data_IF_380736537964
#
_entry.id   IF_380736537964
#
_cell.length_a   1.000
_cell.length_b   1.000
_cell.length_c   1.000
_cell.angle_alpha   90.00
_cell.angle_beta   90.00
_cell.angle_gamma   90.00
#
_symmetry.space_group_name_H-M   'P 1'
#
loop_
_entity.id
_entity.type
_entity.pdbx_description
1 polymer ?
#
# COMPACT_ATOMS: atom_id res chain seq x y z
N UNK A 1 1.16 -7.09 -40.94
CA UNK A 1 -0.17 -7.84 -41.41
C UNK A 1 -1.18 -7.27 -40.28
N UNK A 2 -1.92 -6.40 -40.40
CA UNK A 2 -3.15 -5.25 -39.50
C UNK A 2 -2.79 -5.57 -37.72
N UNK A 3 -2.07 -4.66 -37.50
CA UNK A 3 -2.16 -4.16 -35.93
C UNK A 3 -3.77 -3.56 -36.14
N UNK A 4 -4.48 -4.08 -35.56
CA UNK A 4 -6.09 -3.56 -35.25
C UNK A 4 -6.05 -2.35 -34.51
N UNK A 5 -6.94 -1.09 -35.10
CA UNK A 5 -6.63 -0.05 -34.20
C UNK A 5 -7.25 -0.24 -33.18
N UNK A 6 -6.29 0.18 -31.70
CA UNK A 6 -6.99 -0.08 -30.22
C UNK A 6 -8.62 0.45 -30.26
N UNK A 7 -9.39 0.10 -29.47
CA UNK A 7 -10.48 -0.20 -29.84
C UNK A 7 -10.81 1.66 -29.12
N UNK A 8 -11.47 2.26 -29.61
CA UNK A 8 -11.51 3.87 -28.95
C UNK A 8 -12.48 3.93 -27.22
N UNK A 9 -12.81 2.94 -27.17
CA UNK A 9 -13.04 2.55 -25.56
C UNK A 9 -11.45 2.72 -24.86
N UNK A 10 -10.45 2.11 -25.40
CA UNK A 10 -9.26 2.06 -24.75
C UNK A 10 -8.51 2.79 -24.56
N UNK A 11 -8.42 3.90 -25.85
CA UNK A 11 -8.03 5.30 -25.14
C UNK A 11 -8.46 6.13 -24.59
N UNK A 12 -10.16 6.34 -24.11
CA UNK A 12 -11.04 7.09 -23.71
C UNK A 12 -10.54 6.64 -22.61
N UNK A 13 -10.98 5.65 -21.50
CA UNK A 13 -10.27 4.63 -21.18
C UNK A 13 -9.13 5.31 -19.96
N UNK A 14 -7.96 5.21 -21.02
CA UNK A 14 -6.67 5.70 -20.65
C UNK A 14 -6.59 7.06 -20.09
N UNK A 15 -7.31 7.91 -21.21
CA UNK A 15 -7.36 9.93 -20.72
C UNK A 15 -8.18 9.77 -19.39
N UNK A 16 -9.20 9.04 -19.33
CA UNK A 16 -9.67 9.28 -18.02
C UNK A 16 -9.15 8.75 -17.00
N UNK A 17 -8.37 7.35 -16.83
CA UNK A 17 -7.72 7.02 -16.16
C UNK A 17 -6.33 8.23 -15.49
N UNK A 18 -5.56 8.60 -16.66
CA UNK A 18 -4.44 9.33 -16.39
C UNK A 18 -4.94 11.26 -16.36
N UNK A 19 -5.97 11.38 -16.66
CA UNK A 19 -6.61 12.18 -16.13
C UNK A 19 -7.12 12.32 -14.33
N UNK A 20 -7.42 11.35 -13.85
CA UNK A 20 -7.62 11.15 -12.39
C UNK A 20 -6.82 11.14 -11.50
N UNK A 21 -5.74 10.53 -11.88
CA UNK A 21 -4.75 10.59 -11.11
C UNK A 21 -3.99 11.74 -10.43
N UNK A 22 -3.04 11.86 -9.90
CA UNK A 22 -2.20 13.27 -9.06
C UNK A 22 -1.25 13.12 -10.30
N UNK A 23 -0.83 14.39 -10.23
CA UNK A 23 0.12 14.80 -10.77
C UNK A 23 1.60 13.99 -10.70
N UNK A 24 2.04 14.43 -9.98
CA UNK A 24 3.54 13.27 -9.02
C UNK A 24 3.39 12.03 -9.72
N UNK A 25 2.19 11.54 -10.09
CA UNK A 25 1.97 9.97 -10.72
C UNK A 25 2.54 10.06 -12.36
N UNK A 26 1.75 11.27 -12.58
CA UNK A 26 1.69 11.67 -14.32
C UNK A 26 3.32 12.12 -14.65
N UNK A 27 4.29 12.74 -14.06
CA UNK A 27 5.50 12.79 -14.43
C UNK A 27 5.81 12.12 -13.55
N UNK A 28 5.95 10.71 -13.15
CA UNK A 28 6.95 9.86 -13.07
C UNK A 28 7.14 8.87 -14.05
N UNK A 29 5.63 7.97 -14.49
CA UNK A 29 5.52 7.31 -15.43
C UNK A 29 5.80 6.96 -16.95
N UNK A 30 6.35 6.20 -17.32
CA UNK A 30 5.98 6.47 -18.84
C UNK A 30 4.66 6.21 -19.33
N UNK A 31 4.32 6.62 -20.74
CA UNK A 31 2.67 6.31 -21.52
C UNK A 31 2.71 5.11 -21.17
N UNK A 32 3.66 3.94 -21.89
CA UNK A 32 3.51 2.78 -21.75
C UNK A 32 3.08 1.94 -20.51
N UNK A 33 3.66 2.34 -19.30
CA UNK A 33 3.37 2.12 -17.42
C UNK A 33 1.83 2.47 -17.50
N UNK A 34 1.62 3.88 -17.56
CA UNK A 34 0.63 4.03 -17.78
C UNK A 34 -0.54 3.36 -18.13
N UNK A 35 -0.12 2.80 -19.66
CA UNK A 35 -1.06 2.11 -20.34
C UNK A 35 -1.69 0.93 -19.58
N UNK A 36 -0.69 0.31 -18.84
CA UNK A 36 -0.73 -0.95 -18.34
C UNK A 36 -1.89 -0.62 -17.11
N UNK A 37 -1.37 0.10 -16.00
CA UNK A 37 -2.07 0.33 -14.94
C UNK A 37 -3.36 1.19 -14.88
N UNK A 38 -3.76 1.49 -16.46
CA UNK A 38 -5.11 1.80 -16.69
C UNK A 38 -6.00 0.75 -16.82
N UNK A 39 -5.46 -0.71 -17.55
CA UNK A 39 -5.84 -1.42 -18.08
C UNK A 39 -5.93 -2.87 -16.81
N UNK A 40 -4.93 -2.54 -15.96
CA UNK A 40 -5.54 -3.46 -14.21
C UNK A 40 -6.42 -2.81 -13.71
N UNK A 41 -6.37 -1.46 -13.71
CA UNK A 41 -7.61 -0.75 -12.80
C UNK A 41 -8.91 -1.11 -13.77
N UNK A 42 -8.80 -0.84 -14.98
CA UNK A 42 -10.18 -1.10 -15.93
C UNK A 42 -10.63 -2.79 -15.65
N UNK A 43 -9.76 -3.23 -16.02
CA UNK A 43 -9.81 -5.26 -15.92
C UNK A 43 -10.32 -5.98 -14.21
N UNK A 44 -10.04 -4.68 -13.04
CA UNK A 44 -10.59 -4.89 -11.74
C UNK A 44 -12.39 -5.69 -11.71
N UNK A 45 -13.09 -4.90 -12.81
CA UNK A 45 -14.07 -4.54 -12.95
C UNK A 45 -15.25 -4.43 -11.15
N UNK A 46 -16.26 -5.49 -11.21
CA UNK A 46 -16.55 -5.13 -9.71
C UNK A 46 -16.13 -5.92 -8.70
N UNK A 47 -14.89 -6.37 -9.07
CA UNK A 47 -13.94 -6.93 -7.97
C UNK A 47 -13.64 -6.25 -6.97
N UNK A 48 -13.14 -6.40 -5.55
CA UNK A 48 -12.84 -5.58 -4.54
C UNK A 48 -11.18 -5.13 -5.17
N UNK A 49 -10.40 -5.95 -5.44
CA UNK A 49 -9.33 -5.46 -5.94
C UNK A 49 -8.60 -6.11 -7.16
N UNK A 50 -8.18 -6.10 -7.61
CA UNK A 50 -7.06 -6.38 -8.58
C UNK A 50 -5.82 -6.14 -8.68
N UNK A 51 -4.51 -7.34 -9.10
CA UNK A 51 -2.98 -6.96 -9.44
C UNK A 51 -2.84 -7.19 -10.71
N UNK A 52 -1.80 -6.91 -11.38
CA UNK A 52 -1.31 -7.22 -12.78
C UNK A 52 0.23 -6.75 -12.31
N UNK A 53 1.17 -7.34 -13.37
CA UNK A 53 2.13 -6.86 -13.61
C UNK A 53 2.40 -5.61 -14.43
N UNK A 54 3.54 -4.93 -14.78
CA UNK A 54 3.95 -4.21 -15.45
C UNK A 54 5.48 -3.57 -15.96
N UNK A 55 5.65 -3.48 -17.08
CA UNK A 55 7.38 -3.44 -17.15
C UNK A 55 8.11 -2.48 -16.52
N UNK A 56 9.56 -3.35 -15.93
CA UNK A 56 10.29 -2.38 -15.32
C UNK A 56 11.91 -2.86 -15.93
N UNK A 57 12.23 -1.88 -15.85
CA UNK A 57 13.95 -1.65 -15.72
C UNK A 57 14.41 -2.52 -15.24
N UNK A 58 14.75 -3.07 -14.04
CA UNK A 58 15.61 -3.72 -13.30
C UNK A 58 14.87 -4.91 -13.39
N UNK A 59 15.70 -5.89 -14.05
CA UNK A 59 15.52 -7.21 -13.89
C UNK A 59 15.40 -8.37 -12.69
N UNK A 60 15.80 -7.69 -11.43
CA UNK A 60 16.13 -7.97 -10.08
C UNK A 60 14.69 -8.33 -9.39
N UNK A 61 13.59 -7.52 -9.94
CA UNK A 61 12.76 -6.81 -9.25
C UNK A 61 11.10 -7.27 -10.25
N UNK A 62 10.09 -7.39 -9.61
CA UNK A 62 8.77 -7.76 -10.09
C UNK A 62 8.11 -6.56 -9.82
N UNK A 63 7.97 -5.74 -10.84
CA UNK A 63 6.87 -4.66 -10.58
C UNK A 63 5.30 -4.98 -10.69
N UNK A 64 4.78 -4.72 -10.25
CA UNK A 64 2.82 -5.46 -9.61
C UNK A 64 1.88 -4.04 -9.49
N UNK A 65 1.25 -3.73 -9.88
CA UNK A 65 0.33 -2.32 -10.06
C UNK A 65 -0.89 -3.05 -9.40
N UNK A 66 -1.27 -3.14 -7.89
CA UNK A 66 -2.88 -3.33 -7.38
C UNK A 66 -3.64 -2.31 -7.61
N UNK A 67 -4.48 -2.16 -7.40
CA UNK A 67 -5.82 -1.36 -7.36
C UNK A 67 -7.20 -1.80 -6.88
N UNK A 68 -7.81 -1.07 -5.79
CA UNK A 68 -8.62 -1.51 -5.09
C UNK A 68 -9.33 -0.26 -4.51
N UNK A 69 -10.59 -0.48 -4.34
CA UNK A 69 -11.43 0.48 -3.51
C UNK A 69 -10.44 1.03 -2.32
N UNK A 70 -10.66 2.46 -1.66
CA UNK A 70 -9.77 3.38 -0.74
C UNK A 70 -10.82 2.37 0.71
N UNK A 71 -9.92 2.42 1.49
CA UNK A 71 -10.38 1.84 2.49
C UNK A 71 -9.39 2.04 3.87
N UNK A 72 -9.35 2.44 5.17
CA UNK A 72 -8.86 1.74 6.35
C UNK A 72 -7.93 0.43 5.88
N UNK A 73 -7.06 0.51 6.34
CA UNK A 73 -5.84 -0.54 6.41
C UNK A 73 -5.70 -1.70 4.91
N UNK A 74 -6.23 -0.66 3.87
CA UNK A 74 -5.73 -1.45 2.94
C UNK A 74 -4.39 -1.86 2.49
N UNK A 75 -3.53 -1.18 2.90
CA UNK A 75 -1.97 -0.79 2.83
C UNK A 75 -1.25 -2.15 3.51
N UNK A 76 -1.81 -2.73 4.80
CA UNK A 76 -1.63 -3.51 5.49
C UNK A 76 -1.93 -4.78 4.99
N UNK A 77 -3.40 -4.72 4.42
CA UNK A 77 -3.62 -6.20 4.01
C UNK A 77 -3.44 -6.58 2.45
N UNK A 78 -2.62 -5.60 2.07
CA UNK A 78 -2.16 -6.07 0.37
C UNK A 78 -0.91 -6.35 1.37
N UNK A 79 0.52 -5.81 2.28
CA UNK A 79 1.45 -5.81 2.65
C UNK A 79 1.32 -7.51 3.28
N UNK A 80 0.66 -7.89 3.73
CA UNK A 80 0.18 -8.88 4.27
C UNK A 80 0.40 -9.90 3.40
N UNK A 81 -0.56 -9.79 2.43
CA UNK A 81 -0.76 -11.07 1.19
C UNK A 81 1.11 -10.96 0.37
N UNK A 82 1.69 -9.99 0.20
CA UNK A 82 3.14 -10.26 -0.36
C UNK A 82 3.91 -10.73 0.88
N UNK A 83 3.89 -10.99 1.87
CA UNK A 83 4.76 -11.61 3.06
C UNK A 83 4.26 -13.02 2.86
N UNK A 84 2.97 -13.47 3.22
CA UNK A 84 2.31 -14.45 3.05
C UNK A 84 2.80 -15.57 1.58
N UNK A 85 3.34 -14.74 1.03
CA UNK A 85 3.59 -15.59 -0.75
C UNK A 85 5.24 -15.59 -0.49
N UNK A 86 6.18 -15.16 0.86
CA UNK A 86 7.27 -15.09 1.04
C UNK A 86 7.99 -13.75 -0.65
N UNK A 87 7.12 -12.92 -0.32
CA UNK A 87 7.95 -11.62 -1.44
C UNK A 87 8.15 -10.81 -0.37
N UNK A 88 9.40 -10.45 -0.87
CA UNK A 88 9.89 -9.00 -0.40
C UNK A 88 9.43 -7.54 -0.70
N UNK A 89 9.18 -6.63 -0.01
CA UNK A 89 8.97 -5.33 -0.96
C UNK A 89 10.38 -4.42 -0.92
N UNK A 90 11.04 -3.66 -1.59
CA UNK A 90 11.92 -3.15 -2.09
C UNK A 90 11.41 -1.92 -2.56
N UNK A 91 10.61 -1.65 -2.93
CA UNK A 91 9.67 -0.46 -3.37
C UNK A 91 8.30 -0.12 -3.06
N UNK A 92 7.59 0.58 -2.96
CA UNK A 92 5.96 1.13 -2.88
C UNK A 92 5.78 2.16 -3.31
N UNK A 93 4.53 2.36 -3.88
CA UNK A 93 4.16 3.76 -4.11
C UNK A 93 2.82 3.80 -3.89
N UNK A 94 1.61 4.86 -3.50
CA UNK A 94 0.13 4.73 -3.40
C UNK A 94 0.02 5.77 -3.88
N UNK A 95 -1.14 5.72 -4.81
CA UNK A 95 -1.86 6.85 -5.05
C UNK A 95 -3.44 6.77 -5.29
N UNK A 96 -4.12 7.75 -4.40
CA UNK A 96 -5.33 7.57 -4.34
C UNK A 96 -6.21 8.48 -5.34
N UNK A 97 -7.50 7.86 -6.53
CA UNK A 97 -7.82 8.31 -7.09
C UNK A 97 -9.26 8.68 -6.96
N UNK A 98 -9.70 10.09 -7.09
CA UNK A 98 -11.38 10.13 -6.74
C UNK A 98 -12.19 9.48 -8.06
N UNK A 99 -13.14 8.65 -8.52
CA UNK A 99 -13.65 8.33 -9.56
C UNK A 99 -14.81 9.19 -9.75
N UNK A 100 -15.11 10.40 -10.89
CA UNK A 100 -16.44 10.24 -10.87
C UNK A 100 -18.00 9.53 -11.01
N UNK A 101 -18.68 9.73 -9.83
CA UNK A 101 -19.62 8.74 -10.08
C UNK A 101 -20.07 8.38 -11.86
N UNK A 102 -20.33 7.15 -12.78
CA UNK A 102 -20.79 6.64 -13.66
C UNK A 102 -21.78 8.20 -14.12
N UNK A 103 -21.62 9.07 -14.48
CA UNK A 103 -22.69 9.92 -15.35
C UNK A 103 -23.84 9.10 -15.34
N UNK A 104 -24.76 9.73 -14.33
CA UNK A 104 -26.20 8.87 -14.22
C UNK A 104 -26.71 9.37 -16.12
N UNK A 105 -26.97 7.92 -16.47
CA UNK A 105 -27.86 7.47 -18.07
C UNK A 105 -29.22 7.63 -17.40
N UNK A 106 -29.62 8.46 -17.50
CA UNK A 106 -31.14 8.46 -17.26
C UNK A 106 -32.24 7.72 -16.76
N UNK A 107 -31.85 7.85 -15.82
CA UNK A 107 -33.25 7.37 -15.01
C UNK A 107 -34.05 8.38 -14.10
N UNK A 108 -35.10 8.89 -14.11
CA UNK A 108 -36.06 9.79 -13.27
C UNK A 108 -35.67 9.67 -12.71
N UNK A 109 -35.65 11.52 -12.02
CA UNK A 109 -36.48 12.04 -11.39
C UNK A 109 -36.59 11.83 -9.93
N UNK A 110 -36.14 11.76 -9.23
CA UNK A 110 -36.35 11.28 -7.69
C UNK A 110 -35.86 12.32 -6.76
N UNK A 111 -36.16 13.22 -6.30
CA UNK A 111 -35.43 14.43 -5.05
C UNK A 111 -34.90 13.16 -4.38
N UNK A 112 -33.24 13.23 -3.72
CA UNK A 112 -33.34 12.76 -2.51
C UNK A 112 -33.53 12.80 -1.35
N UNK A 113 -34.19 12.25 -0.29
CA UNK A 113 -34.04 11.99 0.70
C UNK A 113 -33.09 12.84 1.70
N UNK A 114 -32.71 14.04 2.29
CA UNK A 114 -32.14 13.84 3.02
C UNK A 114 -30.74 13.32 3.42
N UNK A 115 -29.40 13.32 3.26
CA UNK A 115 -28.07 12.94 4.40
C UNK A 115 -27.36 12.08 4.01
N UNK A 116 -27.46 11.36 2.39
CA UNK A 116 -25.75 10.59 1.92
C UNK A 116 -25.44 11.59 0.81
N UNK A 117 -23.56 12.28 1.65
CA UNK A 117 -23.22 13.09 0.67
C UNK A 117 -23.00 12.32 -0.47
N UNK A 118 -22.63 12.85 -1.93
CA UNK A 118 -22.25 12.26 -2.81
C UNK A 118 -21.08 11.41 -2.58
N UNK A 119 -20.81 10.42 -2.21
CA UNK A 119 -19.29 9.51 -1.83
C UNK A 119 -19.07 9.12 -3.63
N UNK A 120 -18.28 9.50 -4.35
CA UNK A 120 -17.31 9.64 -4.96
C UNK A 120 -16.37 8.35 -4.07
N UNK A 121 -16.64 6.95 -5.43
CA UNK A 121 -16.08 5.60 -5.00
C UNK A 121 -14.27 5.99 -5.30
N UNK A 122 -13.53 6.27 -3.70
CA UNK A 122 -12.09 6.84 -4.20
C UNK A 122 -11.40 5.28 -4.45
N UNK A 123 -10.82 5.47 -5.28
CA UNK A 123 -9.87 4.12 -6.06
C UNK A 123 -8.43 4.03 -5.61
N UNK A 124 -7.86 3.79 -4.81
CA UNK A 124 -6.03 3.57 -4.95
C UNK A 124 -5.19 2.42 -5.98
N UNK A 125 -4.40 3.02 -6.46
CA UNK A 125 -3.60 2.61 -7.27
C UNK A 125 -2.13 2.54 -6.53
N UNK A 126 -1.86 1.29 -6.23
CA UNK A 126 -0.58 0.81 -5.35
C UNK A 126 0.64 0.00 -6.25
N UNK A 127 1.80 0.85 -6.36
CA UNK A 127 2.70 0.24 -7.08
C UNK A 127 3.59 -0.89 -5.84
N UNK A 128 4.04 -1.77 -6.08
CA UNK A 128 5.07 -2.38 -5.65
C UNK A 128 6.02 -3.45 -6.37
N UNK A 129 7.26 -2.41 -6.17
CA UNK A 129 8.58 -3.38 -6.57
C UNK A 129 8.81 -4.65 -5.34
N UNK A 130 8.98 -5.90 -5.69
CA UNK A 130 8.64 -6.53 -5.05
C UNK A 130 9.87 -7.71 -5.53
N UNK A 131 10.66 -8.40 -5.13
CA UNK A 131 11.74 -9.54 -5.04
C UNK A 131 11.28 -10.99 -4.23
N UNK A 132 11.77 -11.86 -4.91
CA UNK A 132 11.91 -13.31 -3.99
C UNK A 132 12.72 -13.36 -3.34
N UNK A 133 13.15 -13.71 -2.18
CA UNK A 133 14.81 -13.90 -1.69
C UNK A 133 15.35 -15.29 -2.09
N UNK A 134 14.41 -16.16 -2.03
CA UNK A 134 15.16 -16.79 -2.94
C UNK A 134 15.14 -16.79 -4.28
N UNK A 135 14.87 -16.07 -4.62
CA UNK A 135 15.48 -15.36 -6.51
C UNK A 135 14.53 -16.02 -7.08
N UNK A 136 14.45 -15.86 -8.79
CA UNK A 136 13.89 -15.88 -9.71
C UNK A 136 12.78 -15.15 -10.05
N UNK A 137 12.22 -14.54 -11.05
CA UNK A 137 10.82 -14.51 -11.62
C UNK A 137 9.86 -14.83 -10.60
N UNK A 138 8.63 -13.73 -10.64
CA UNK A 138 7.25 -14.17 -10.34
C UNK A 138 6.68 -14.40 -11.02
N UNK A 139 6.11 -15.42 -11.33
CA UNK A 139 5.15 -16.36 -12.58
C UNK A 139 3.77 -15.59 -12.38
N UNK A 140 3.16 -15.33 -13.32
CA UNK A 140 1.55 -15.19 -13.75
C UNK A 140 0.91 -15.94 -12.72
N UNK A 141 0.76 -17.36 -12.57
CA UNK A 141 0.28 -18.07 -11.57
C UNK A 141 0.55 -17.70 -10.26
N UNK A 142 1.41 -17.09 -9.82
CA UNK A 142 1.73 -16.50 -8.47
C UNK A 142 0.78 -15.55 -8.48
N UNK A 143 0.97 -14.51 -9.52
CA UNK A 143 0.12 -12.88 -9.43
C UNK A 143 -1.11 -13.42 -9.67
N UNK A 144 -1.59 -14.45 -10.13
CA UNK A 144 -2.92 -14.90 -9.93
C UNK A 144 -3.46 -15.29 -8.51
N UNK A 145 -2.48 -15.97 -7.82
CA UNK A 145 -2.64 -16.63 -6.49
C UNK A 145 -2.96 -15.59 -5.47
N UNK A 146 -1.43 -14.45 -5.82
CA UNK A 146 -2.04 -13.05 -4.85
C UNK A 146 -2.95 -12.27 -5.01
N UNK A 147 -3.39 -12.14 -6.38
CA UNK A 147 -4.90 -11.92 -6.93
C UNK A 147 -6.66 -12.25 -5.92
N UNK A 148 -6.38 -13.49 -5.92
CA UNK A 148 -7.13 -14.33 -5.36
C UNK A 148 -7.41 -13.90 -3.42
N UNK A 149 -5.80 -14.47 -3.43
CA UNK A 149 -6.07 -14.22 -1.64
C UNK A 149 -6.06 -12.71 -1.53
N UNK A 150 -5.78 -11.87 -1.82
CA UNK A 150 -6.07 -10.00 -1.40
C UNK A 150 -7.83 -10.09 -1.84
N UNK A 151 -8.36 -10.72 -2.72
CA UNK A 151 -9.94 -10.59 -2.71
C UNK A 151 -10.50 -11.23 -1.45
N UNK A 152 -10.14 -12.74 -1.12
CA UNK A 152 -10.24 -13.31 -0.05
C UNK A 152 -10.28 -12.36 1.14
N UNK A 153 -9.37 -12.14 1.59
CA UNK A 153 -8.96 -11.33 2.83
C UNK A 153 -9.73 -9.76 2.59
N UNK A 154 -9.57 -9.07 1.57
CA UNK A 154 -10.96 -7.99 1.76
C UNK A 154 -12.28 -8.67 1.66
N UNK A 155 -12.70 -9.45 1.09
CA UNK A 155 -14.03 -9.81 1.65
C UNK A 155 -14.34 -10.88 3.40
N UNK A 156 -13.38 -10.48 3.69
CA UNK A 156 -12.75 -11.45 5.00
C UNK A 156 -13.38 -13.01 4.97
N UNK A 157 -13.06 -13.58 4.38
CA UNK A 157 -13.76 -14.82 3.85
C UNK A 157 -12.28 -15.56 4.66
N UNK A 158 -10.86 -14.60 4.57
CA UNK A 158 -9.88 -14.93 5.40
C UNK A 158 -9.57 -14.15 6.68
N UNK A 159 -8.94 -14.54 8.05
CA UNK A 159 -8.40 -13.72 8.95
C UNK A 159 -7.26 -12.68 8.63
N UNK A 160 -6.89 -11.85 8.71
CA UNK A 160 -5.44 -11.55 8.80
C UNK A 160 -4.90 -12.28 9.52
N UNK A 161 -3.72 -12.72 8.98
CA UNK A 161 -2.45 -13.77 9.82
C UNK A 161 -1.78 -12.93 11.21
N UNK A 162 -2.26 -12.98 12.62
CA UNK A 162 -2.12 -12.30 13.73
C UNK A 162 -0.88 -12.39 13.95
N UNK A 163 0.30 -13.30 13.58
CA UNK A 163 1.52 -14.02 13.60
C UNK A 163 2.34 -13.91 12.20
N UNK A 164 2.66 -12.99 11.61
CA UNK A 164 4.15 -13.19 10.51
C UNK A 164 4.71 -13.07 11.50
N UNK A 165 5.78 -14.04 11.33
CA UNK A 165 7.12 -13.64 12.56
C UNK A 165 8.34 -12.82 11.05
N UNK A 166 8.94 -11.87 12.25
CA UNK A 166 9.68 -11.28 10.83
C UNK A 166 10.76 -12.39 10.14
N UNK A 167 10.54 -12.61 8.38
CA UNK A 167 11.26 -12.86 7.72
C UNK A 167 12.63 -12.82 8.16
N UNK A 168 13.30 -13.40 9.00
CA UNK A 168 14.78 -13.28 9.22
C UNK A 168 15.19 -12.71 10.96
N UNK A 169 16.33 -12.92 11.35
CA UNK A 169 16.76 -12.81 12.75
C UNK A 169 16.88 -11.18 12.02
N UNK A 170 17.11 -10.36 13.28
CA UNK A 170 17.04 -8.68 13.45
C UNK A 170 18.56 -8.54 14.10
N UNK A 171 19.58 -9.09 12.80
CA UNK A 171 20.63 -8.89 13.32
C UNK A 171 21.84 -7.12 13.33
N UNK A 172 20.61 -6.47 13.22
CA UNK A 172 21.19 -5.08 13.49
C UNK A 172 20.13 -4.28 14.15
N UNK A 173 20.76 -3.96 15.56
CA UNK A 173 19.71 -2.87 15.85
C UNK A 173 20.44 -1.15 15.83
N UNK A 174 20.41 -0.59 14.44
CA UNK A 174 20.85 0.97 14.01
C UNK A 174 19.68 1.35 14.31
N UNK A 175 20.01 2.65 14.61
CA UNK A 175 19.03 3.91 14.56
C UNK A 175 18.01 4.32 14.50
N UNK A 176 17.04 3.30 14.77
CA UNK A 176 15.44 3.68 14.25
C UNK A 176 15.05 4.92 13.88
N UNK A 177 15.00 6.16 13.03
CA UNK A 177 14.49 7.18 12.96
C UNK A 177 12.92 7.48 12.96
N UNK A 178 12.25 8.08 13.78
CA UNK A 178 10.33 7.66 13.49
C UNK A 178 10.50 9.53 13.29
N UNK A 179 10.09 10.27 12.65
CA UNK A 179 9.82 11.80 12.62
C UNK A 179 8.66 11.96 11.93
N UNK A 180 8.24 13.47 12.22
CA UNK A 180 7.26 14.03 11.50
C UNK A 180 7.40 15.10 10.73
N UNK A 181 7.10 15.58 9.30
CA UNK A 181 7.87 16.25 8.65
C UNK A 181 6.64 17.08 7.77
N UNK A 182 7.18 18.45 7.64
CA UNK A 182 5.68 19.13 7.00
C UNK A 182 5.77 18.65 5.48
N UNK A 183 4.06 18.30 4.88
CA UNK A 183 3.97 17.74 3.82
C UNK A 183 4.02 18.74 2.43
N UNK A 184 3.82 18.46 1.66
CA UNK A 184 3.26 19.95 0.25
C UNK A 184 2.24 20.24 0.49
N UNK A 185 1.23 20.10 1.26
CA UNK A 185 0.30 20.60 1.71
C UNK A 185 0.46 21.80 3.09
N UNK A 186 1.79 22.13 3.41
CA UNK A 186 1.96 22.68 4.48
C UNK A 186 1.70 22.11 6.06
N UNK A 187 1.18 21.02 5.72
CA UNK A 187 0.68 19.74 7.31
C UNK A 187 1.77 19.52 7.57
N UNK A 188 1.88 19.47 9.21
CA UNK A 188 2.98 18.51 9.55
C UNK A 188 2.14 16.85 9.79
N UNK A 189 2.01 16.67 8.67
CA UNK A 189 1.04 15.22 8.55
C UNK A 189 1.96 13.80 7.81
N UNK A 190 3.36 13.87 7.26
CA UNK A 190 3.94 13.33 6.85
C UNK A 190 4.55 12.54 7.89
N UNK A 191 4.90 11.48 7.89
CA UNK A 191 5.64 10.50 9.03
C UNK A 191 6.83 10.06 8.10
N UNK A 192 8.30 10.54 8.38
CA UNK A 192 8.77 9.56 8.04
C UNK A 192 9.61 8.32 8.71
N UNK A 193 10.04 7.42 8.35
CA UNK A 193 10.69 6.26 9.10
C UNK A 193 11.61 6.17 8.36
N UNK A 194 13.39 6.03 8.85
CA UNK A 194 14.48 5.38 8.36
C UNK A 194 14.52 4.10 9.43
N UNK A 195 15.15 2.87 8.73
CA UNK A 195 15.68 1.73 9.76
C UNK A 195 16.07 0.78 8.64
N UNK A 196 17.04 0.10 9.41
CA UNK A 196 17.21 -1.42 8.72
C UNK A 196 16.49 -2.25 7.75
N UNK A 197 16.40 -2.39 6.62
CA UNK A 197 15.66 -3.18 5.81
C UNK A 197 15.63 -4.79 6.34
N UNK A 198 14.08 -5.04 6.68
CA UNK A 198 13.95 -6.75 7.19
C UNK A 198 12.82 -7.03 6.57
N UNK A 199 12.19 -8.09 6.04
CA UNK A 199 10.72 -8.75 5.28
C UNK A 199 10.21 -8.51 6.66
N UNK A 200 8.62 -7.95 5.72
CA UNK A 200 7.61 -7.29 6.25
C UNK A 200 7.47 -6.34 7.09
N UNK A 201 8.60 -5.74 6.78
CA UNK A 201 8.75 -4.01 7.41
C UNK A 201 7.29 -3.40 6.92
N UNK A 202 6.88 -3.23 6.10
CA UNK A 202 5.84 -2.55 5.68
C UNK A 202 4.60 -2.62 6.19
N UNK A 203 4.60 -4.72 6.38
CA UNK A 203 3.51 -4.54 7.52
C UNK A 203 3.14 -4.31 8.65
N UNK A 204 4.41 -4.17 9.18
CA UNK A 204 3.95 -3.94 10.41
C UNK A 204 3.75 -2.65 10.76
N UNK A 205 5.12 -1.54 9.98
CA UNK A 205 4.06 -0.11 10.08
C UNK A 205 3.17 0.07 9.92
N UNK A 206 2.09 -0.28 8.32
CA UNK A 206 1.16 -0.09 8.37
C UNK A 206 0.05 -0.93 8.65
N UNK A 207 0.27 -1.77 9.70
CA UNK A 207 -0.66 -2.33 10.56
C UNK A 207 -0.76 -1.62 12.06
N UNK A 208 0.63 -1.32 12.24
CA UNK A 208 0.53 -0.43 13.55
C UNK A 208 -0.18 0.94 13.31
N UNK A 209 -0.21 1.41 12.36
CA UNK A 209 -0.61 3.15 11.80
C UNK A 209 -2.28 2.31 11.78
N UNK A 210 -2.82 1.03 11.26
CA UNK A 210 -3.86 1.09 11.11
C UNK A 210 -4.67 0.72 12.39
N UNK A 211 -4.26 -0.36 13.85
CA UNK A 211 -4.68 -0.21 14.53
C UNK A 211 -4.84 0.68 15.55
N UNK A 212 -4.00 1.86 15.08
CA UNK A 212 -3.97 3.60 15.93
C UNK A 212 -5.45 4.31 15.07
N UNK A 213 -5.92 3.45 14.00
CA UNK A 213 -6.86 4.18 13.43
C UNK A 213 -6.21 5.10 13.04
N UNK A 214 -5.34 5.27 11.72
CA UNK A 214 -4.71 6.14 11.36
C UNK A 214 -5.03 5.85 9.90
N UNK A 215 -5.43 6.82 8.82
CA UNK A 215 -5.60 6.63 7.48
C UNK A 215 -4.05 7.33 6.72
N UNK A 216 -3.89 6.20 6.05
CA UNK A 216 -2.43 6.23 4.88
C UNK A 216 -3.33 6.83 3.64
N UNK A 217 -2.83 7.85 3.40
CA UNK A 217 -3.35 8.65 1.81
C UNK A 217 -2.31 8.56 0.82
N UNK A 218 -1.13 8.73 1.47
CA UNK A 218 -0.06 8.15 0.20
C UNK A 218 1.17 7.49 1.23
N UNK A 219 1.89 6.64 0.26
CA UNK A 219 3.15 6.12 1.06
C UNK A 219 4.07 5.98 -0.49
N UNK A 220 5.06 6.48 -0.04
CA UNK A 220 6.58 6.05 -0.65
C UNK A 220 7.31 5.48 0.32
N UNK A 221 7.69 3.86 -0.02
CA UNK A 221 8.65 3.11 0.65
C UNK A 221 9.85 3.15 -0.51
N UNK A 222 11.16 3.27 0.07
CA UNK A 222 12.60 2.79 -0.70
C UNK A 222 13.23 2.11 -0.07
N UNK A 223 13.76 0.92 -0.19
CA UNK A 223 14.60 0.18 0.38
C UNK A 223 16.33 0.89 -0.93
N UNK A 224 17.16 1.08 -0.39
CA UNK A 224 18.81 1.75 -0.57
C UNK A 224 19.69 0.35 0.00
N UNK A 225 20.07 -0.36 -0.37
CA UNK A 225 21.24 -0.93 0.39
C UNK A 225 20.68 -2.30 1.65
N UNK A 226 20.99 -1.79 2.47
CA UNK A 226 20.17 -2.54 3.85
C UNK A 226 19.32 -1.24 4.62
N UNK A 227 19.23 -0.30 4.51
CA UNK A 227 17.89 0.67 4.54
C UNK A 227 17.09 1.37 4.01
N UNK A 228 16.12 1.19 4.86
CA UNK A 228 14.25 1.76 4.34
C UNK A 228 14.21 3.29 4.46
N UNK A 229 13.56 3.58 3.33
CA UNK A 229 13.40 5.21 3.95
C UNK A 229 11.80 5.26 3.81
N UNK A 230 10.86 5.48 4.55
CA UNK A 230 9.02 4.76 3.89
C UNK A 230 8.81 6.86 4.58
N UNK A 231 8.06 7.13 3.65
CA UNK A 231 7.44 8.15 3.70
C UNK A 231 5.86 7.64 4.10
N UNK A 232 5.01 8.30 4.63
CA UNK A 232 3.16 7.99 4.68
C UNK A 232 3.02 9.49 5.31
N UNK A 233 2.08 9.75 4.53
CA UNK A 233 0.73 11.26 4.69
C UNK A 233 -0.11 10.41 5.17
N UNK A 234 -0.09 10.91 6.52
CA UNK A 234 -1.48 10.54 7.55
C UNK A 234 -2.58 11.92 7.67
N UNK A 235 -3.42 11.05 8.09
CA UNK A 235 -4.86 11.90 8.46
C UNK A 235 -5.67 11.17 9.50
N UNK A 236 -6.69 11.74 10.50
CA UNK A 236 -7.49 10.72 10.78
C UNK A 236 -8.43 10.36 10.32
N UNK A 237 -9.12 9.17 11.06
CA UNK A 237 -10.13 8.31 9.70
C UNK A 237 -11.07 9.92 9.32
N UNK A 238 -11.64 10.20 9.93
CA UNK A 238 -12.28 11.92 9.73
C UNK A 238 -11.67 12.87 8.59
N UNK A 239 -10.68 12.54 8.69
CA UNK A 239 -9.71 13.68 7.45
C UNK A 239 -9.50 14.71 8.24
N UNK A 240 -9.26 14.99 9.30
CA UNK A 240 -8.78 15.91 10.05
C UNK A 240 -7.29 15.61 9.93
N UNK A 241 -6.20 16.57 10.39
CA UNK A 241 -5.30 16.74 10.44
C UNK A 241 -4.24 15.95 11.75
N UNK A 242 -3.64 15.48 12.24
CA UNK A 242 -3.13 14.64 13.18
C UNK A 242 -2.21 15.84 13.68
N UNK A 243 -2.65 16.14 15.77
CA UNK A 243 -2.14 16.78 16.61
C UNK A 243 -1.44 16.77 17.18
N UNK A 244 -0.41 17.02 17.45
CA UNK A 244 0.50 17.20 18.53
C UNK A 244 0.86 15.33 19.59
N UNK A 245 0.25 15.54 20.34
CA UNK A 245 -0.53 14.71 21.22
C UNK A 245 -0.50 13.29 20.53
N UNK A 246 -1.10 13.11 18.99
CA UNK A 246 -1.56 12.00 18.50
C UNK A 246 -0.39 11.44 17.56
N UNK A 247 0.48 12.88 17.33
CA UNK A 247 1.56 12.10 16.50
C UNK A 247 2.57 11.49 17.69
N UNK A 248 2.64 12.05 18.94
CA UNK A 248 3.84 11.48 19.69
C UNK A 248 3.33 9.96 19.85
N UNK A 249 1.84 9.44 19.98
CA UNK A 249 1.23 8.52 20.00
C UNK A 249 1.70 7.73 19.12
N UNK A 250 1.78 7.92 17.58
CA UNK A 250 1.55 7.07 16.49
C UNK A 250 3.66 6.47 16.31
N UNK A 251 4.19 7.68 16.53
CA UNK A 251 6.00 7.71 16.80
C UNK A 251 6.25 6.50 17.52
N UNK A 252 5.71 6.18 19.32
CA UNK A 252 5.96 5.68 19.71
C UNK A 252 5.14 4.12 19.69
N UNK A 253 4.27 3.88 18.86
CA UNK A 253 3.40 2.94 18.23
C UNK A 253 4.52 2.02 17.33
N UNK A 254 4.58 3.27 16.22
CA UNK A 254 5.88 2.56 14.99
C UNK A 254 6.91 2.05 15.56
N UNK A 255 7.70 2.61 16.59
CA UNK A 255 9.32 2.61 16.94
C UNK A 255 8.72 1.21 17.75
N UNK A 256 7.81 0.71 18.11
CA UNK A 256 7.12 -0.20 19.46
C UNK A 256 6.97 -1.17 18.03
N UNK A 257 6.53 -1.20 16.91
CA UNK A 257 6.62 -2.20 16.17
C UNK A 257 7.53 -2.52 14.72
N UNK A 258 8.47 -1.73 15.42
CA UNK A 258 9.82 -2.08 13.99
C UNK A 258 10.89 -2.72 15.06
N UNK A 259 10.80 -2.41 16.59
CA UNK A 259 11.31 -2.70 17.44
C UNK A 259 10.53 -3.76 18.33
N UNK A 260 10.80 -5.16 17.78
CA UNK A 260 10.05 -6.28 18.52
C UNK A 260 10.91 -6.04 20.31
N UNK A 261 10.16 -6.85 21.58
CA UNK A 261 10.57 -6.92 22.35
C UNK A 261 11.31 -7.59 22.60
N UNK A 262 12.46 -7.82 22.00
CA UNK A 262 13.37 -8.69 22.07
C UNK A 262 14.22 -8.89 23.39
N UNK A 263 13.98 -7.55 24.42
CA UNK A 263 15.23 -7.16 25.56
C UNK A 263 14.12 -7.67 26.88
N UNK A 264 12.89 -8.11 26.81
CA UNK A 264 12.18 -8.69 27.84
C UNK A 264 11.91 -9.79 28.41
N UNK A 265 12.17 -10.77 27.29
CA UNK A 265 12.19 -12.08 26.77
C UNK A 265 13.63 -12.73 27.56
N UNK A 266 14.55 -12.15 27.08
CA UNK A 266 15.82 -12.68 27.91
C UNK A 266 16.16 -12.12 29.44
N UNK A 267 15.48 -11.30 30.29
CA UNK A 267 15.48 -10.55 31.34
C UNK A 267 15.14 -11.22 32.03
N UNK A 268 13.70 -11.97 31.77
CA UNK A 268 12.85 -12.89 32.26
C UNK A 268 13.95 -15.00 32.10
N UNK A 269 14.55 -15.28 30.84
CA UNK A 269 14.99 -16.27 31.06
C UNK A 269 15.81 -16.47 31.99
N UNK A 270 17.04 -15.36 31.60
CA UNK A 270 17.68 -14.94 32.91
C UNK A 270 17.30 -15.14 34.71
N UNK A 271 16.57 -14.69 34.72
CA UNK A 271 16.38 -14.46 36.17
C UNK A 271 15.34 -15.72 36.43
N UNK A 272 15.31 -16.79 35.71
CA UNK A 272 14.26 -18.25 35.84
C UNK A 272 15.19 -19.70 36.15
N UNK A 273 16.68 -19.22 36.32
CA UNK A 273 17.47 -20.30 36.56
C UNK A 273 18.10 -19.84 37.26
N UNK A 274 17.67 -20.70 38.59
CA UNK A 274 18.42 -20.84 39.74
C UNK A 274 19.56 -22.52 39.68
N UNK A 275 20.41 -21.47 40.39
CA UNK A 275 21.85 -22.73 41.01
C UNK A 275 21.75 -23.81 41.75
#
# INVERSE_FOLDING_TARGET
MNSAPPHPDSKQSLRGFVGSMPAAYRDRFAPAQMAVHAHVSAARGARPAHVGSFPWHDPSLTALCVVADDRPGLLALISEAFVQMGLDIQAAEAYTRRLSPPAATEARSRPPSSGAASNGTSEVVDLFWVRRPQGGAITESEVDALRAHLVDLLLGRRAPTQQLEPLGPADFVTETTVRFIEGDDGLLNVLEVETDDRSGLLYLLSRALFELQVQITTSQVRTTGKRVYDRFTLLELDGSPIDDSRRLEIQVAVLSAIEPMTQIREIRRAESSPS
#
